data_IF_856625362755
#
_entry.id   IF_856625362755
#
_cell.length_a   1.000
_cell.length_b   1.000
_cell.length_c   1.000
_cell.angle_alpha   90.00
_cell.angle_beta   90.00
_cell.angle_gamma   90.00
#
_symmetry.space_group_name_H-M   'P 1'
#
loop_
_entity.id
_entity.type
_entity.pdbx_description
1 polymer ?
#
# COMPACT_ATOMS: atom_id res chain seq x y z
N UNK A 1 -17.43 -5.48 -31.41
CA UNK A 1 -16.71 -5.98 -30.33
C UNK A 1 -17.04 -4.99 -28.89
N UNK A 2 -17.70 -5.23 -28.51
CA UNK A 2 -18.33 -4.61 -27.35
C UNK A 2 -17.36 -5.10 -25.84
N UNK A 3 -16.43 -4.27 -25.62
CA UNK A 3 -15.20 -4.03 -24.53
C UNK A 3 -16.53 -3.65 -23.60
N UNK A 4 -17.30 -4.75 -22.89
CA UNK A 4 -17.93 -4.27 -21.11
C UNK A 4 -17.44 -3.98 -20.58
N UNK A 5 -18.15 -3.33 -19.71
CA UNK A 5 -17.44 -2.71 -18.40
C UNK A 5 -17.05 -3.97 -17.87
N UNK A 6 -16.30 -3.55 -16.60
CA UNK A 6 -15.73 -4.14 -14.96
C UNK A 6 -14.64 -4.61 -15.02
N UNK A 7 -13.59 -3.74 -14.88
CA UNK A 7 -12.15 -3.86 -14.41
C UNK A 7 -11.81 -2.91 -13.55
N UNK A 8 -12.40 -2.37 -12.98
CA UNK A 8 -12.21 -0.79 -11.85
C UNK A 8 -11.13 -1.23 -10.87
N UNK A 9 -12.06 -2.41 -10.57
CA UNK A 9 -11.74 -2.73 -9.09
C UNK A 9 -10.61 -3.39 -8.78
N UNK A 10 -10.40 -4.59 -10.31
CA UNK A 10 -9.17 -5.18 -10.65
C UNK A 10 -7.55 -4.20 -10.87
N UNK A 11 -8.30 -3.14 -11.47
CA UNK A 11 -7.06 -1.92 -11.88
C UNK A 11 -6.77 -1.60 -10.15
N UNK A 12 -7.28 -0.62 -9.53
CA UNK A 12 -6.87 -1.42 -7.84
C UNK A 12 -6.57 -1.79 -7.56
N UNK A 13 -6.80 -2.94 -7.30
CA UNK A 13 -6.21 -4.70 -6.45
C UNK A 13 -4.51 -4.60 -7.40
N UNK A 14 -4.36 -4.56 -8.42
CA UNK A 14 -3.22 -4.98 -9.00
C UNK A 14 -2.44 -3.28 -8.30
N UNK A 15 -2.75 -2.55 -8.78
CA UNK A 15 -2.12 -0.88 -7.94
C UNK A 15 -1.64 -0.91 -6.82
N UNK A 16 -2.20 -1.19 -5.96
CA UNK A 16 -2.14 -2.32 -4.72
C UNK A 16 -1.18 -3.22 -4.71
N UNK A 17 -1.23 -3.85 -4.99
CA UNK A 17 -0.53 -5.29 -5.28
C UNK A 17 1.45 -4.77 -5.77
N UNK A 18 1.37 -3.79 -6.49
CA UNK A 18 2.26 -3.42 -7.42
C UNK A 18 2.88 -2.81 -6.59
N UNK A 19 2.56 -1.89 -5.74
CA UNK A 19 2.61 -0.60 -4.99
C UNK A 19 3.55 -1.56 -3.96
N UNK A 20 2.77 -2.73 -2.72
CA UNK A 20 3.32 -3.14 -1.97
C UNK A 20 4.66 -4.28 -2.00
N UNK A 21 4.48 -4.93 -3.39
CA UNK A 21 5.37 -5.69 -3.84
C UNK A 21 7.02 -4.88 -4.32
N UNK A 22 6.92 -3.66 -4.67
CA UNK A 22 7.97 -2.42 -4.54
C UNK A 22 7.97 -1.97 -3.66
N UNK A 23 7.67 -1.95 -2.56
CA UNK A 23 8.11 -1.18 -1.25
C UNK A 23 8.38 -2.63 -0.43
N UNK A 24 7.93 -3.38 -0.29
CA UNK A 24 8.37 -4.72 0.62
C UNK A 24 9.60 -4.94 0.41
N UNK A 25 10.62 -5.77 1.49
CA UNK A 25 11.71 -6.22 1.44
C UNK A 25 12.77 -5.90 2.44
N UNK A 26 14.03 -6.19 1.88
CA UNK A 26 15.11 -5.69 2.65
C UNK A 26 15.83 -4.19 2.67
N UNK A 27 15.93 -3.64 4.03
CA UNK A 27 16.31 -1.79 3.42
C UNK A 27 17.79 -2.20 4.21
N UNK A 28 19.30 -1.57 3.76
CA UNK A 28 20.55 -2.05 4.49
C UNK A 28 20.41 -0.28 4.45
N UNK A 29 20.24 -0.21 5.76
CA UNK A 29 20.49 1.18 6.47
C UNK A 29 22.00 1.37 7.39
N UNK A 30 23.23 1.12 6.62
CA UNK A 30 24.55 1.05 7.35
C UNK A 30 24.51 -0.03 7.97
N UNK A 31 24.85 0.14 9.19
CA UNK A 31 24.82 -1.06 10.22
C UNK A 31 23.57 -1.57 10.38
N UNK A 32 22.34 -1.27 10.08
CA UNK A 32 21.17 -2.15 10.25
C UNK A 32 20.73 -2.39 9.13
N UNK A 33 20.12 -3.69 8.99
CA UNK A 33 19.15 -4.63 7.98
C UNK A 33 17.54 -4.48 8.59
N UNK A 34 17.53 -3.71 7.71
CA UNK A 34 15.50 -3.58 8.25
C UNK A 34 14.85 -4.08 7.18
N UNK A 35 13.97 -5.57 7.94
CA UNK A 35 12.82 -6.26 6.56
C UNK A 35 11.55 -5.15 7.03
N UNK A 36 11.25 -4.76 5.82
CA UNK A 36 9.88 -4.29 5.97
C UNK A 36 8.46 -4.94 5.28
N UNK A 37 8.22 -5.08 6.02
CA UNK A 37 6.93 -6.29 5.35
C UNK A 37 5.26 -5.78 4.35
N UNK A 38 5.84 -4.57 4.22
CA UNK A 38 5.07 -3.51 3.18
C UNK A 38 3.86 -2.55 4.77
N UNK A 39 3.17 -1.50 3.90
CA UNK A 39 2.46 -0.96 4.41
C UNK A 39 1.01 -1.19 4.37
N UNK A 40 0.08 -0.57 4.68
CA UNK A 40 -0.94 -0.78 4.59
C UNK A 40 -1.56 0.55 3.55
N UNK A 41 -2.54 0.72 2.74
CA UNK A 41 -2.37 1.49 1.18
C UNK A 41 -4.22 1.39 0.72
N UNK A 42 -4.31 2.91 1.16
CA UNK A 42 -5.54 3.40 0.92
C UNK A 42 -5.60 4.19 -0.31
N UNK A 43 -6.15 3.29 -1.58
CA UNK A 43 -6.41 3.46 -2.91
C UNK A 43 -7.79 3.88 -3.02
N UNK A 44 -7.99 5.15 -3.46
CA UNK A 44 -9.44 5.35 -3.99
C UNK A 44 -9.72 6.10 -5.39
N UNK A 45 -10.03 5.67 -5.82
CA UNK A 45 -10.52 6.31 -7.45
C UNK A 45 -11.51 7.75 -6.98
N UNK A 46 -11.16 8.84 -7.76
CA UNK A 46 -11.73 10.13 -7.09
C UNK A 46 -12.10 10.52 -8.35
N UNK A 47 -13.00 11.76 -8.73
CA UNK A 47 -13.55 12.69 -9.89
C UNK A 47 -13.46 14.01 -9.23
N UNK A 48 -12.38 14.49 -9.58
CA UNK A 48 -11.95 15.79 -9.13
C UNK A 48 -12.63 17.41 -9.55
N UNK A 49 -14.18 16.31 -10.51
CA UNK A 49 -15.13 17.98 -11.26
C UNK A 49 -16.44 17.45 -9.16
N UNK A 50 -15.83 16.45 -8.75
CA UNK A 50 -17.07 16.29 -7.98
C UNK A 50 -16.96 16.18 -6.38
N UNK A 51 -15.22 15.57 -6.30
CA UNK A 51 -14.68 15.39 -5.16
C UNK A 51 -13.39 16.42 -4.90
N UNK A 52 -13.43 17.29 -3.45
CA UNK A 52 -12.37 17.79 -3.40
C UNK A 52 -11.34 17.13 -2.63
N UNK A 53 -10.08 17.33 -1.99
CA UNK A 53 -8.87 17.33 -2.06
C UNK A 53 -9.17 17.08 -0.29
N UNK A 54 -10.01 17.46 0.81
CA UNK A 54 -9.92 16.85 1.58
C UNK A 54 -10.93 15.82 1.65
N UNK A 55 -12.35 15.64 1.26
CA UNK A 55 -12.86 14.18 1.08
C UNK A 55 -12.18 13.13 0.71
N UNK A 56 -11.48 13.75 -0.89
CA UNK A 56 -10.82 12.57 -1.31
C UNK A 56 -9.38 11.97 -0.41
N UNK A 57 -8.38 12.47 0.42
CA UNK A 57 -8.06 12.55 1.30
C UNK A 57 -8.48 11.59 2.59
N UNK A 58 -9.94 11.88 3.01
CA UNK A 58 -10.36 11.43 3.88
C UNK A 58 -10.62 9.55 3.56
N UNK A 59 -11.15 9.52 2.18
CA UNK A 59 -11.67 8.61 2.04
C UNK A 59 -10.62 7.58 1.46
N UNK A 60 -9.38 8.28 1.08
CA UNK A 60 -7.94 7.25 1.62
C UNK A 60 -7.65 6.93 2.64
N UNK A 61 -7.84 7.63 3.37
CA UNK A 61 -7.28 7.05 5.02
C UNK A 61 -8.05 6.25 5.67
N UNK A 62 -9.57 6.33 4.90
CA UNK A 62 -10.40 5.16 5.66
C UNK A 62 -10.43 3.62 4.86
N UNK A 63 -10.23 3.78 3.56
CA UNK A 63 -9.56 3.32 3.08
C UNK A 63 -8.21 2.34 3.58
N UNK A 64 -7.41 2.88 3.73
CA UNK A 64 -5.93 2.40 4.75
C UNK A 64 -6.16 2.09 5.81
N UNK A 65 -7.80 1.99 6.93
CA UNK A 65 -7.40 1.72 8.27
C UNK A 65 -8.76 0.65 8.13
N UNK A 66 -9.49 0.69 6.88
CA UNK A 66 -10.28 -1.16 7.07
C UNK A 66 -9.14 -2.15 6.55
N UNK A 67 -7.60 -1.38 5.42
CA UNK A 67 -6.98 -2.72 4.82
C UNK A 67 -5.97 -2.98 6.39
N UNK A 68 -5.58 -1.69 7.48
CA UNK A 68 -5.15 -2.17 8.48
C UNK A 68 -5.46 -2.66 9.62
N UNK A 69 -6.83 -3.15 9.36
CA UNK A 69 -7.84 -3.67 10.58
C UNK A 69 -7.93 -5.08 9.85
N UNK A 70 -7.67 -5.46 8.89
CA UNK A 70 -7.25 -7.04 7.96
C UNK A 70 -6.39 -7.39 8.07
N UNK A 71 -4.89 -6.70 8.10
CA UNK A 71 -3.87 -7.09 8.35
C UNK A 71 -3.31 -8.05 9.21
N UNK A 72 -2.88 -8.53 9.02
CA UNK A 72 -2.08 -9.44 10.20
C UNK A 72 -0.60 -8.68 10.70
N UNK A 73 -0.39 -8.20 12.14
CA UNK A 73 0.61 -7.78 12.58
C UNK A 73 1.92 -8.43 12.29
N UNK A 74 2.43 -8.20 11.34
CA UNK A 74 3.89 -8.40 10.74
C UNK A 74 4.68 -7.62 11.78
N UNK A 75 5.75 -7.53 12.60
CA UNK A 75 6.34 -7.20 13.14
C UNK A 75 7.26 -6.40 12.36
N UNK A 76 8.14 -5.38 12.58
CA UNK A 76 8.82 -4.91 11.76
C UNK A 76 10.56 -5.46 12.61
N UNK A 77 11.43 -6.44 11.86
CA UNK A 77 12.32 -7.13 11.98
C UNK A 77 13.74 -6.28 12.04
N UNK A 78 14.67 -5.99 12.98
CA UNK A 78 16.14 -5.53 12.44
C UNK A 78 17.30 -6.57 13.03
N UNK A 79 17.68 -6.93 12.06
CA UNK A 79 19.10 -7.62 12.30
C UNK A 79 20.40 -6.61 12.37
N UNK A 80 21.15 -6.81 13.19
CA UNK A 80 22.65 -6.35 13.00
C UNK A 80 23.13 -6.50 12.18
N UNK A 81 24.08 -5.52 11.12
CA UNK A 81 24.94 -6.39 9.65
C UNK A 81 26.17 -6.86 10.70
N UNK A 82 26.74 -7.88 10.60
CA UNK A 82 27.43 -8.49 10.97
C UNK A 82 28.60 -8.07 9.84
N UNK A 83 29.46 -7.04 10.46
CA UNK A 83 30.45 -6.19 9.81
C UNK A 83 31.39 -7.94 10.31
N UNK A 84 31.96 -8.26 8.99
CA UNK A 84 33.57 -9.32 8.84
C UNK A 84 34.22 -8.36 8.65
#
# INVERSE_FOLDING_TARGET
MVVSLNNENADISSLRERIQQQIRGEYHLGDVDLYYPGASLGIVEVDPETTDADSALHAADIAMYQEKKHKQKTPFVTHSALHS
#
